data_IF_397726901219
#
_entry.id   IF_397726901219
#
_cell.length_a   1.000
_cell.length_b   1.000
_cell.length_c   1.000
_cell.angle_alpha   90.00
_cell.angle_beta   90.00
_cell.angle_gamma   90.00
#
_symmetry.space_group_name_H-M   'P 1'
#
loop_
_entity.id
_entity.type
_entity.pdbx_description
1 polymer ?
#
# COMPACT_ATOMS: atom_id res chain seq x y z
N UNK A 1 -3.71 4.21 -15.10
CA UNK A 1 -3.64 4.23 -13.06
C UNK A 1 -1.67 4.40 -12.71
N UNK A 2 -1.52 5.25 -13.51
CA UNK A 2 -0.22 5.58 -13.56
C UNK A 2 0.46 6.16 -12.48
N UNK A 3 0.32 6.49 -11.46
CA UNK A 3 0.92 6.91 -10.02
C UNK A 3 0.25 6.36 -8.98
N UNK A 4 -0.25 5.55 -8.62
CA UNK A 4 -0.75 4.93 -6.95
C UNK A 4 0.49 4.55 -6.79
N UNK A 5 1.13 5.43 -5.46
CA UNK A 5 2.35 4.91 -4.96
C UNK A 5 1.49 4.68 -3.01
N UNK A 6 2.41 3.96 -2.58
CA UNK A 6 1.87 3.25 -0.96
C UNK A 6 2.78 4.13 -0.17
N UNK A 7 2.22 4.76 0.81
CA UNK A 7 3.02 5.67 1.84
C UNK A 7 3.27 4.29 2.79
N UNK A 8 4.48 3.89 3.41
CA UNK A 8 5.19 2.69 4.12
C UNK A 8 5.08 3.29 5.57
N UNK A 9 4.72 3.05 6.69
CA UNK A 9 5.00 3.45 7.76
C UNK A 9 5.81 1.92 8.66
N UNK A 10 6.49 2.58 10.04
CA UNK A 10 7.02 1.66 10.62
C UNK A 10 5.67 0.94 12.10
N UNK A 11 5.89 0.10 12.41
CA UNK A 11 4.72 -0.63 13.69
C UNK A 11 4.32 0.44 14.53
N UNK A 12 4.83 1.59 14.62
CA UNK A 12 4.62 2.31 15.60
C UNK A 12 3.78 3.85 14.69
N UNK A 13 3.07 3.47 13.28
CA UNK A 13 2.43 4.33 12.69
C UNK A 13 3.22 5.66 12.50
N UNK A 14 4.70 5.86 12.60
CA UNK A 14 4.87 7.07 11.89
C UNK A 14 5.68 6.46 10.57
N UNK A 15 5.98 7.52 10.14
CA UNK A 15 6.65 7.35 8.48
C UNK A 15 8.52 7.15 8.74
N UNK A 16 8.39 5.87 8.25
CA UNK A 16 9.44 5.40 8.45
C UNK A 16 10.86 6.10 7.75
N UNK A 17 10.54 7.55 6.91
CA UNK A 17 11.27 8.42 6.66
C UNK A 17 11.02 9.43 6.15
N UNK A 18 11.29 10.94 6.09
CA UNK A 18 10.22 11.89 5.88
C UNK A 18 10.75 12.21 4.56
N UNK A 19 12.16 12.46 4.39
CA UNK A 19 12.72 12.85 3.41
C UNK A 19 14.09 11.99 2.65
N UNK A 20 13.58 11.20 1.66
CA UNK A 20 12.60 10.61 0.42
C UNK A 20 11.46 10.27 1.67
N UNK A 21 10.39 10.74 1.21
CA UNK A 21 9.25 9.97 1.75
C UNK A 21 8.98 8.05 1.01
N UNK A 22 8.92 7.49 2.35
CA UNK A 22 8.73 5.79 1.81
C UNK A 22 7.70 5.14 1.69
N UNK A 23 8.01 5.29 0.16
CA UNK A 23 7.14 5.17 -1.08
C UNK A 23 7.43 3.60 -1.43
N UNK A 24 5.96 2.94 -1.52
CA UNK A 24 6.06 1.77 -2.64
C UNK A 24 4.98 1.92 -3.87
N UNK A 25 6.04 1.08 -4.54
CA UNK A 25 4.68 1.09 -5.89
C UNK A 25 3.12 0.00 -5.67
N UNK A 26 2.10 0.70 -5.62
CA UNK A 26 0.97 -0.29 -5.90
C UNK A 26 0.56 -1.65 -5.94
N UNK A 27 1.62 -2.16 -6.48
CA UNK A 27 1.79 -3.65 -7.01
C UNK A 27 2.38 -4.71 -5.28
N UNK A 28 3.29 -3.72 -5.38
CA UNK A 28 4.39 -3.94 -4.49
C UNK A 28 3.37 -4.05 -2.56
N UNK A 29 2.71 -3.14 -2.50
CA UNK A 29 1.84 -2.94 -1.85
C UNK A 29 0.99 -3.92 -0.98
N UNK A 30 0.02 -4.51 -2.73
CA UNK A 30 -0.86 -5.65 -2.61
C UNK A 30 -0.42 -6.66 -2.30
N UNK A 31 1.44 -7.02 -2.81
CA UNK A 31 1.22 -8.25 -2.43
C UNK A 31 2.17 -8.54 -1.27
N UNK A 32 2.46 -7.56 -0.54
CA UNK A 32 2.60 -7.47 1.06
C UNK A 32 1.42 -7.86 1.59
N UNK A 33 0.17 -7.00 1.47
CA UNK A 33 -0.89 -7.25 1.79
C UNK A 33 -1.35 -8.26 1.84
N UNK A 34 -1.50 -9.45 0.74
CA UNK A 34 -1.65 -10.74 0.16
C UNK A 34 -0.55 -11.86 0.92
N UNK A 35 0.43 -11.20 1.52
CA UNK A 35 1.45 -12.05 2.11
C UNK A 35 1.13 -11.79 3.78
N UNK A 36 0.47 -11.15 3.89
CA UNK A 36 0.02 -10.14 5.71
C UNK A 36 1.41 -10.56 6.04
N UNK A 37 1.91 -9.28 5.60
CA UNK A 37 3.50 -8.73 5.86
C UNK A 37 3.13 -7.38 6.51
N UNK A 38 1.79 -6.85 6.42
CA UNK A 38 1.30 -5.38 6.37
C UNK A 38 0.28 -5.41 6.68
N UNK A 39 0.20 -4.27 7.90
CA UNK A 39 -1.57 -4.27 8.06
C UNK A 39 -1.72 -2.64 7.38
N UNK A 40 -3.22 -2.64 6.69
CA UNK A 40 -3.64 -1.63 5.60
C UNK A 40 -4.55 -0.52 6.92
N UNK A 41 -3.93 0.60 6.57
CA UNK A 41 -3.94 2.07 7.54
C UNK A 41 -4.75 3.09 6.72
N UNK A 42 -5.03 2.48 5.11
CA UNK A 42 -6.16 3.60 4.44
C UNK A 42 -5.44 2.98 2.79
N UNK A 43 -6.62 3.21 2.39
CA UNK A 43 -6.96 2.70 0.64
C UNK A 43 -7.35 3.90 -0.27
N UNK A 44 -6.94 3.70 -1.45
CA UNK A 44 -7.24 4.09 -2.48
C UNK A 44 -9.23 3.71 -2.82
N UNK A 45 -10.00 4.71 -3.36
CA UNK A 45 -10.92 4.82 -3.69
C UNK A 45 -11.29 3.82 -5.43
N UNK A 46 -9.40 3.89 -5.62
CA UNK A 46 -9.30 2.78 -6.84
C UNK A 46 -9.50 0.89 -6.19
N UNK A 47 -9.88 0.33 -7.59
CA UNK A 47 -9.61 -0.80 -7.29
C UNK A 47 -8.95 -1.55 -8.90
N UNK A 48 -7.76 -2.74 -8.29
CA UNK A 48 -7.16 -3.03 -9.04
C UNK A 48 -7.81 -4.47 -9.70
N UNK A 49 -8.35 -4.80 -11.36
CA UNK A 49 -9.40 -5.94 -11.72
C UNK A 49 -8.54 -7.00 -12.42
N UNK A 50 -8.64 -8.57 -11.73
CA UNK A 50 -8.23 -9.02 -13.43
C UNK A 50 -9.77 -9.51 -13.43
N UNK A 51 -10.14 -10.40 -14.67
CA UNK A 51 -11.61 -11.04 -14.65
C UNK A 51 -11.82 -11.89 -13.34
N UNK A 52 -11.05 -12.70 -13.07
CA UNK A 52 -11.76 -13.21 -11.61
C UNK A 52 -11.84 -12.32 -10.38
N UNK A 53 -10.44 -11.12 -10.01
CA UNK A 53 -10.31 -10.92 -8.56
C UNK A 53 -11.11 -9.19 -8.85
N UNK A 54 -11.52 -8.51 -8.20
CA UNK A 54 -11.43 -7.16 -7.26
C UNK A 54 -10.63 -6.68 -6.20
N UNK A 55 -9.57 -5.78 -6.64
CA UNK A 55 -9.01 -5.93 -5.02
C UNK A 55 -8.65 -4.51 -4.92
N UNK A 56 -9.18 -4.27 -3.81
CA UNK A 56 -8.60 -2.54 -2.85
C UNK A 56 -7.70 -1.99 -3.26
N UNK A 57 -6.55 -1.01 -3.60
CA UNK A 57 -5.22 -0.35 -3.69
C UNK A 57 -5.20 -0.02 -2.35
N UNK A 58 -4.22 -0.05 -1.77
CA UNK A 58 -3.63 0.82 -0.42
C UNK A 58 -3.41 1.68 -0.35
N UNK A 59 -3.37 2.66 0.16
CA UNK A 59 -2.76 4.02 0.01
C UNK A 59 -1.93 4.10 1.03
N UNK A 60 -2.16 3.33 2.12
CA UNK A 60 -1.46 3.49 3.52
C UNK A 60 -1.18 2.44 4.03
N UNK A 61 0.06 2.13 4.78
CA UNK A 61 0.39 0.78 5.20
C UNK A 61 1.56 0.50 6.09
N UNK A 62 1.19 -0.13 7.52
CA UNK A 62 2.11 0.14 8.26
C UNK A 62 2.80 -1.45 8.59
N UNK A 63 4.36 -1.51 8.46
CA UNK A 63 4.88 -3.07 9.18
C UNK A 63 4.81 -3.74 10.42
#
# INVERSE_FOLDING_TARGET
MQNCRTLVLNADFQPLSYFPLSLWDWQESIKAVFLNKVNVVSEYDFVARSPNARITIPSVVAL
#
